data_IF_070160979979
#
_entry.id   IF_070160979979
#
_cell.length_a   1.000
_cell.length_b   1.000
_cell.length_c   1.000
_cell.angle_alpha   90.00
_cell.angle_beta   90.00
_cell.angle_gamma   90.00
#
_symmetry.space_group_name_H-M   'P 1'
#
loop_
_entity.id
_entity.type
_entity.pdbx_description
1 polymer ?
#
# COMPACT_ATOMS: atom_id res chain seq x y z
N UNK A 1 3.52 -12.32 -31.11
CA UNK A 1 3.67 -11.57 -30.12
C UNK A 1 3.14 -10.94 -28.97
N UNK A 2 3.31 -11.69 -27.97
CA UNK A 2 1.91 -11.61 -26.55
C UNK A 2 2.42 -9.75 -25.78
N UNK A 3 1.45 -9.26 -25.96
CA UNK A 3 1.70 -7.93 -25.50
C UNK A 3 1.03 -8.05 -23.58
N UNK A 4 1.83 -8.14 -22.55
CA UNK A 4 1.38 -7.93 -21.36
C UNK A 4 2.19 -8.16 -20.56
N UNK A 5 3.50 -8.17 -20.98
CA UNK A 5 5.07 -7.51 -20.20
C UNK A 5 5.22 -6.38 -20.30
N UNK A 6 4.12 -5.40 -20.40
CA UNK A 6 4.96 -3.85 -19.78
C UNK A 6 5.82 -3.76 -18.59
N UNK A 7 7.08 -3.39 -18.71
CA UNK A 7 7.79 -3.35 -17.36
C UNK A 7 6.91 -2.91 -16.10
N UNK A 8 6.49 -3.41 -14.94
CA UNK A 8 6.00 -2.85 -13.80
C UNK A 8 6.64 -1.45 -13.50
N UNK A 9 6.17 -0.39 -13.99
CA UNK A 9 6.35 0.74 -13.61
C UNK A 9 6.27 0.57 -12.06
N UNK A 10 7.05 0.64 -11.36
CA UNK A 10 7.41 0.77 -10.16
C UNK A 10 5.99 1.64 -9.51
N UNK A 11 5.15 0.64 -9.21
CA UNK A 11 3.91 1.10 -8.22
C UNK A 11 4.11 1.01 -7.15
N UNK A 12 4.26 2.32 -6.32
CA UNK A 12 4.79 2.34 -4.87
C UNK A 12 4.01 0.86 -4.37
N UNK A 13 4.75 -0.11 -3.90
CA UNK A 13 4.31 -0.91 -3.21
C UNK A 13 3.85 -0.62 -1.84
N UNK A 14 2.91 -1.29 -1.20
CA UNK A 14 2.68 -0.92 0.05
C UNK A 14 3.08 -1.84 1.12
N UNK A 15 4.27 -1.75 2.10
CA UNK A 15 4.70 -2.74 2.78
C UNK A 15 4.05 -3.10 4.51
N UNK A 16 3.09 -3.91 4.16
CA UNK A 16 2.19 -4.20 5.03
C UNK A 16 3.00 -4.29 6.67
N UNK A 17 4.40 -4.59 6.78
CA UNK A 17 5.40 -5.00 7.88
C UNK A 17 6.29 -3.63 7.81
N UNK A 18 6.27 -2.81 9.04
CA UNK A 18 7.33 -2.04 9.23
C UNK A 18 8.80 -2.32 8.95
N UNK A 19 9.34 -2.02 7.96
CA UNK A 19 11.15 -2.42 7.23
C UNK A 19 11.62 -1.80 8.43
N UNK A 20 11.52 -1.06 9.76
CA UNK A 20 12.45 -0.32 10.31
C UNK A 20 12.26 -0.64 11.65
N UNK A 21 10.51 -0.96 12.08
CA UNK A 21 10.66 -1.39 13.64
C UNK A 21 9.60 -3.08 13.60
N UNK A 22 9.52 -3.51 12.60
CA UNK A 22 8.85 -4.84 12.28
C UNK A 22 7.07 -4.43 12.63
N UNK A 23 6.69 -3.24 13.05
CA UNK A 23 5.23 -2.94 13.75
C UNK A 23 4.43 -2.77 12.54
N UNK A 24 3.17 -3.91 12.87
CA UNK A 24 2.06 -3.80 11.80
C UNK A 24 1.29 -2.36 11.40
N UNK A 25 0.83 -2.06 12.57
CA UNK A 25 -0.01 -0.77 12.76
C UNK A 25 0.35 0.56 12.07
N UNK A 26 -0.30 1.21 11.31
CA UNK A 26 -0.30 2.20 10.10
C UNK A 26 -0.69 3.76 10.74
N UNK A 27 -0.99 4.80 10.75
CA UNK A 27 -1.49 6.12 10.57
C UNK A 27 -1.67 6.52 9.33
N UNK A 28 -2.89 7.08 9.28
CA UNK A 28 -3.45 7.96 8.08
C UNK A 28 -4.32 9.15 8.37
N UNK A 29 -4.00 10.06 7.91
CA UNK A 29 -4.94 11.49 8.42
C UNK A 29 -6.27 11.59 8.53
N UNK A 30 -6.88 11.02 7.20
CA UNK A 30 -8.27 10.72 7.55
C UNK A 30 -8.07 9.91 6.09
N UNK A 31 -8.43 8.44 6.34
CA UNK A 31 -8.11 6.97 4.87
C UNK A 31 -9.80 7.46 4.19
N UNK A 32 -10.96 8.16 4.43
CA UNK A 32 -12.22 8.31 3.74
C UNK A 32 -11.78 9.24 2.49
N UNK A 33 -11.38 10.13 3.06
CA UNK A 33 -11.47 11.50 2.25
C UNK A 33 -9.82 11.96 1.82
N UNK A 34 -8.71 11.04 1.85
CA UNK A 34 -7.51 11.65 1.12
C UNK A 34 -7.40 11.74 0.15
N UNK A 35 -6.26 12.51 -1.13
CA UNK A 35 -5.75 11.70 -1.88
C UNK A 35 -5.09 10.55 -1.77
N UNK A 36 -5.10 9.40 -2.98
CA UNK A 36 -4.10 8.90 -3.69
C UNK A 36 -3.03 8.88 -2.82
N UNK A 37 -2.24 9.88 -3.29
CA UNK A 37 -1.23 10.49 -2.86
C UNK A 37 -0.67 10.08 -1.45
N UNK A 38 -1.58 10.35 -0.49
CA UNK A 38 -1.31 10.42 0.62
C UNK A 38 -0.35 9.53 1.51
N UNK A 39 0.64 10.02 2.17
CA UNK A 39 1.69 8.97 3.06
C UNK A 39 0.83 8.20 3.82
N UNK A 40 0.84 6.92 4.16
CA UNK A 40 0.83 5.63 5.29
C UNK A 40 1.77 5.97 5.93
N UNK A 41 2.26 5.96 7.55
CA UNK A 41 2.85 6.01 8.15
C UNK A 41 3.15 4.42 9.01
N UNK A 42 4.08 4.22 9.58
CA UNK A 42 4.42 3.27 10.40
C UNK A 42 3.66 3.79 11.68
N UNK A 43 2.78 3.90 12.24
CA UNK A 43 2.24 3.95 13.82
C UNK A 43 3.45 4.03 15.18
N UNK A 44 3.88 3.43 14.84
CA UNK A 44 4.92 2.81 16.29
C UNK A 44 6.59 4.03 15.61
N UNK A 45 6.98 4.05 14.86
CA UNK A 45 8.29 4.67 14.51
C UNK A 45 8.31 6.01 13.60
N UNK A 46 7.28 6.18 12.47
CA UNK A 46 6.74 7.34 12.00
C UNK A 46 7.25 6.80 10.31
N UNK A 47 7.54 5.65 9.96
CA UNK A 47 8.37 5.35 9.03
C UNK A 47 7.19 5.34 8.05
N UNK A 48 7.68 6.10 6.77
CA UNK A 48 6.63 5.66 5.19
C UNK A 48 6.48 4.65 4.95
N UNK A 49 5.30 3.82 5.03
CA UNK A 49 5.43 2.83 4.15
C UNK A 49 4.72 2.56 2.51
N UNK A 50 4.29 3.57 1.93
CA UNK A 50 3.84 3.65 0.88
C UNK A 50 2.59 4.49 0.69
N UNK A 51 1.60 4.76 0.00
CA UNK A 51 0.47 5.92 -0.40
C UNK A 51 -0.57 4.82 0.34
N UNK A 52 -1.61 5.61 0.42
CA UNK A 52 -2.96 5.18 0.20
C UNK A 52 -3.51 4.16 -0.99
N UNK A 53 -3.38 4.99 -1.82
CA UNK A 53 -3.37 4.56 -3.33
C UNK A 53 -2.68 3.19 -3.75
N UNK A 54 -1.73 2.80 -2.96
CA UNK A 54 -0.55 1.75 -2.55
C UNK A 54 -1.49 0.73 -1.95
N UNK A 55 -1.97 1.53 -0.95
CA UNK A 55 -2.44 0.36 0.17
C UNK A 55 -4.27 -0.10 -0.60
N UNK A 56 -4.68 0.59 -1.42
CA UNK A 56 -6.12 -0.02 -1.88
C UNK A 56 -5.94 -0.61 -3.05
N UNK A 57 -4.69 -0.47 -4.07
CA UNK A 57 -5.04 -1.33 -4.75
C UNK A 57 -3.93 -3.02 -4.07
N UNK A 58 -3.44 -2.64 -3.14
CA UNK A 58 -3.38 -4.40 -2.11
C UNK A 58 -4.28 -4.92 -2.00
N UNK A 59 -5.05 -3.73 -1.27
CA UNK A 59 -6.53 -4.57 -0.81
C UNK A 59 -7.52 -5.09 -2.07
N UNK A 60 -7.46 -3.97 -3.27
CA UNK A 60 -8.53 -4.79 -4.33
C UNK A 60 -7.55 -6.14 -4.78
N UNK A 61 -6.22 -6.58 -4.66
CA UNK A 61 -5.79 -7.60 -5.58
C UNK A 61 -5.82 -8.40 -4.22
N UNK A 62 -6.32 -8.84 -2.84
CA UNK A 62 -6.38 -9.80 -1.54
C UNK A 62 -7.90 -10.06 -1.79
N UNK A 63 -8.41 -9.26 -2.39
CA UNK A 63 -9.98 -9.37 -2.51
C UNK A 63 -9.99 -10.66 -3.80
N UNK A 64 -9.70 -10.32 -4.80
CA UNK A 64 -9.40 -11.43 -5.80
C UNK A 64 -8.92 -12.90 -5.65
N UNK A 65 -8.11 -12.80 -4.44
CA UNK A 65 -7.43 -14.14 -3.77
C UNK A 65 -8.22 -14.13 -2.94
N UNK A 66 -9.32 -14.23 -2.43
CA UNK A 66 -10.26 -14.48 -1.34
C UNK A 66 -11.54 -14.19 -1.85
N UNK A 67 -12.39 -14.56 -2.75
CA UNK A 67 -13.65 -14.78 -2.94
C UNK A 67 -14.35 -15.87 -2.00
N UNK A 68 -14.81 -15.33 -1.17
CA UNK A 68 -16.09 -16.65 0.02
C UNK A 68 -17.32 -16.29 -0.21
#
# INVERSE_FOLDING_TARGET
>A
MNVDQLPARERPEFKIVCSDCGGLSIKVADPANCPVTTLVECRRCGAVRGTVGALQDLARRSADLFEF
#
